data_IF_219354078793
#
_entry.id   IF_219354078793
#
_cell.length_a   1.000
_cell.length_b   1.000
_cell.length_c   1.000
_cell.angle_alpha   90.00
_cell.angle_beta   90.00
_cell.angle_gamma   90.00
#
_symmetry.space_group_name_H-M   'P 1'
#
loop_
_entity.id
_entity.type
_entity.pdbx_description
1 polymer ?
#
# COMPACT_ATOMS: atom_id res chain seq x y z
N UNK A 1 24.97 0.27 6.34
CA UNK A 1 24.47 -0.75 5.64
C UNK A 1 22.74 0.03 5.83
N UNK A 2 22.07 -0.36 5.12
CA UNK A 2 20.45 0.01 5.38
C UNK A 2 19.96 -0.86 6.98
N UNK A 3 19.17 0.38 7.57
CA UNK A 3 18.84 0.07 9.02
C UNK A 3 16.72 0.11 8.75
N UNK A 4 16.43 -0.53 8.24
CA UNK A 4 15.04 -1.17 8.23
C UNK A 4 14.64 -1.69 8.87
N UNK A 5 13.37 -1.07 10.05
CA UNK A 5 12.75 -1.93 10.99
C UNK A 5 12.10 -3.47 10.69
N UNK A 6 12.44 -4.27 11.14
CA UNK A 6 11.78 -5.27 10.74
C UNK A 6 10.21 -5.68 10.53
N UNK A 7 9.59 -5.78 9.80
CA UNK A 7 7.88 -5.76 9.08
C UNK A 7 7.70 -4.28 8.65
N UNK A 8 8.89 -3.08 7.84
CA UNK A 8 8.60 -2.18 7.37
C UNK A 8 7.76 -2.31 5.55
N UNK A 9 7.04 -2.17 5.53
CA UNK A 9 6.48 -2.02 4.34
C UNK A 9 7.52 -0.98 3.23
N UNK A 10 7.51 -1.60 1.80
CA UNK A 10 8.12 -1.08 0.71
C UNK A 10 7.23 -0.89 -0.35
N UNK A 11 7.51 0.01 -1.37
CA UNK A 11 6.32 0.16 -2.77
C UNK A 11 8.02 -0.61 -3.66
N UNK A 12 7.69 -1.69 -4.20
CA UNK A 12 8.70 -1.58 -5.56
C UNK A 12 8.61 -0.91 -6.88
N UNK A 13 9.70 -0.26 -7.46
CA UNK A 13 9.18 0.29 -8.32
C UNK A 13 10.19 -0.40 -9.55
N UNK A 14 10.08 0.32 -10.96
CA UNK A 14 10.25 -0.37 -12.41
C UNK A 14 12.01 -0.02 -12.22
N UNK A 15 12.39 0.63 -11.53
CA UNK A 15 14.01 0.93 -11.81
C UNK A 15 14.86 -0.02 -11.38
N UNK A 16 15.68 -0.61 -12.45
CA UNK A 16 16.81 -1.62 -11.55
C UNK A 16 17.55 -0.70 -10.57
N UNK A 17 17.76 -1.90 -9.71
CA UNK A 17 19.20 -1.34 -8.31
C UNK A 17 20.11 -1.28 -8.81
N UNK A 18 20.44 0.26 -8.69
CA UNK A 18 22.04 0.70 -8.83
C UNK A 18 22.56 1.14 -7.81
N UNK A 19 23.69 0.58 -7.28
CA UNK A 19 24.52 1.12 -6.06
C UNK A 19 25.05 2.66 -6.63
N UNK A 20 25.62 2.84 -7.57
CA UNK A 20 25.97 4.35 -7.91
C UNK A 20 25.02 5.36 -8.27
N UNK A 21 23.34 4.75 -8.48
CA UNK A 21 22.18 6.04 -8.45
C UNK A 21 21.68 6.79 -6.99
N UNK A 22 21.10 7.67 -7.19
CA UNK A 22 20.76 7.96 -5.45
C UNK A 22 21.26 7.75 -4.37
N UNK A 23 22.61 8.45 -4.28
CA UNK A 23 23.81 7.67 -3.24
C UNK A 23 23.20 8.14 -1.93
N UNK A 24 22.82 9.40 -1.78
CA UNK A 24 22.04 9.91 -1.05
C UNK A 24 20.84 9.30 -0.09
N UNK A 25 20.23 9.24 -1.27
CA UNK A 25 18.70 8.50 -0.79
C UNK A 25 18.70 7.17 -0.11
N UNK A 26 19.82 6.71 -0.73
CA UNK A 26 20.02 5.10 -0.32
C UNK A 26 20.78 5.22 0.80
N UNK A 27 21.73 5.49 1.04
CA UNK A 27 22.65 5.03 2.04
C UNK A 27 22.61 6.15 3.21
N UNK A 28 22.33 7.38 2.96
CA UNK A 28 22.00 8.81 3.78
C UNK A 28 20.85 9.29 4.53
N UNK A 29 19.85 8.62 4.04
CA UNK A 29 18.19 9.32 4.28
C UNK A 29 17.39 7.74 3.93
N UNK A 30 17.56 6.87 3.83
CA UNK A 30 17.53 5.51 3.82
C UNK A 30 15.74 5.76 2.93
N UNK A 31 15.41 6.80 1.77
CA UNK A 31 14.47 6.72 1.01
C UNK A 31 14.20 5.61 0.20
N UNK A 32 15.35 4.87 -0.15
CA UNK A 32 15.59 3.90 -1.38
C UNK A 32 16.15 2.67 -0.89
N UNK A 33 15.90 1.80 -1.02
CA UNK A 33 16.08 0.19 -0.73
C UNK A 33 16.59 -0.35 -1.76
N UNK A 34 17.27 -1.64 -2.50
CA UNK A 34 17.23 -2.26 -3.24
C UNK A 34 16.06 -3.52 -2.91
N UNK A 35 15.19 -3.71 -3.48
CA UNK A 35 14.38 -5.23 -3.57
C UNK A 35 15.65 -6.39 -3.55
N UNK A 36 14.52 -7.55 -3.03
CA UNK A 36 15.68 -8.56 -3.33
C UNK A 36 14.91 -9.62 -4.48
N UNK A 37 15.33 -10.11 -5.11
CA UNK A 37 15.02 -11.37 -5.92
C UNK A 37 14.99 -12.99 -4.85
N UNK A 38 13.54 -13.37 -4.89
CA UNK A 38 14.07 -14.52 -4.10
C UNK A 38 13.73 -15.95 -5.03
N UNK A 39 14.53 -17.00 -5.28
CA UNK A 39 14.01 -18.23 -5.87
C UNK A 39 12.91 -18.73 -5.66
N UNK A 40 12.86 -20.14 -5.37
CA UNK A 40 11.34 -20.64 -5.19
C UNK A 40 11.53 -21.30 -3.34
N UNK A 41 12.76 -21.17 -3.24
CA UNK A 41 12.91 -21.41 -1.31
C UNK A 41 13.21 -20.26 -0.81
N UNK A 42 12.65 -19.07 -1.46
CA UNK A 42 13.07 -18.02 -0.63
C UNK A 42 14.33 -17.35 -0.38
N UNK A 43 15.43 -18.17 -1.35
CA UNK A 43 16.50 -17.48 -0.86
C UNK A 43 16.87 -16.25 -1.93
N UNK A 44 17.62 -15.33 -1.46
CA UNK A 44 18.06 -13.85 -2.38
C UNK A 44 18.76 -14.34 -3.78
N UNK A 45 18.27 -14.34 -4.57
CA UNK A 45 19.30 -14.33 -6.16
C UNK A 45 19.85 -12.95 -6.26
N UNK A 46 19.85 -12.14 -5.53
CA UNK A 46 20.06 -10.76 -6.19
C UNK A 46 19.52 -9.37 -5.80
N UNK A 47 19.89 -8.13 -5.95
CA UNK A 47 19.19 -7.12 -5.71
C UNK A 47 17.83 -6.94 -7.01
N UNK A 48 17.35 -6.86 -7.21
CA UNK A 48 15.87 -6.21 -7.93
C UNK A 48 16.18 -5.04 -8.26
N UNK A 49 15.11 -4.47 -7.93
CA UNK A 49 14.50 -2.75 -8.53
C UNK A 49 15.13 -1.94 -6.91
N UNK A 50 15.10 -0.91 -7.47
CA UNK A 50 14.66 0.55 -6.47
C UNK A 50 13.30 -0.30 -5.32
N UNK A 51 13.19 0.04 -4.10
CA UNK A 51 12.28 0.07 -3.35
C UNK A 51 12.14 1.39 -2.49
N UNK A 52 10.54 2.29 -2.61
CA UNK A 52 10.16 3.01 -2.05
C UNK A 52 9.70 2.62 -0.17
N UNK A 53 10.74 3.37 0.94
CA UNK A 53 10.43 3.20 2.49
C UNK A 53 9.48 4.57 2.53
N UNK A 54 8.86 4.56 3.91
CA UNK A 54 8.20 5.38 4.58
C UNK A 54 8.70 6.84 4.61
N UNK A 55 10.43 6.61 4.53
CA UNK A 55 11.03 7.92 4.71
C UNK A 55 10.88 8.57 3.42
N UNK A 56 11.46 7.90 1.80
CA UNK A 56 10.71 8.29 0.76
C UNK A 56 9.33 9.31 0.87
N UNK A 57 8.02 8.89 1.29
CA UNK A 57 6.79 9.51 1.23
C UNK A 57 7.13 10.89 2.30
N UNK A 58 7.67 10.86 3.67
CA UNK A 58 8.10 11.84 4.67
C UNK A 58 8.48 12.62 3.98
N UNK A 59 9.93 12.81 2.96
CA UNK A 59 10.40 13.78 2.75
C UNK A 59 9.88 14.30 1.06
N UNK A 60 8.82 13.86 0.77
CA UNK A 60 7.97 14.69 -0.26
C UNK A 60 7.31 16.06 0.27
N UNK A 61 7.35 17.06 -0.29
CA UNK A 61 6.46 17.98 -0.13
C UNK A 61 5.27 17.92 -0.79
N UNK A 62 4.47 17.26 -0.77
CA UNK A 62 3.18 16.91 -1.44
C UNK A 62 2.15 17.04 -0.06
N UNK A 63 0.92 17.38 -1.09
CA UNK A 63 -0.31 17.15 -0.15
C UNK A 63 -1.30 16.77 -0.60
N UNK A 64 -1.46 15.16 0.00
CA UNK A 64 -1.91 14.34 -0.28
C UNK A 64 -4.15 14.59 0.26
N UNK A 65 -4.56 15.43 0.72
CA UNK A 65 -5.12 15.77 1.07
C UNK A 65 -6.65 15.21 0.05
N UNK A 66 -7.36 14.19 0.52
CA UNK A 66 -8.54 14.19 -0.41
C UNK A 66 -8.10 13.18 -1.63
N UNK A 67 -6.99 12.37 -1.05
CA UNK A 67 -6.55 10.83 -1.89
C UNK A 67 -6.69 9.99 -1.02
N UNK A 68 -7.25 8.70 -1.59
CA UNK A 68 -7.37 7.62 -1.17
C UNK A 68 -5.85 6.19 -1.64
N UNK A 69 -5.19 5.86 -1.12
CA UNK A 69 -4.20 5.12 -1.58
C UNK A 69 -4.46 3.61 -1.13
N UNK A 70 -4.31 2.98 -2.30
CA UNK A 70 -4.32 1.14 -2.63
C UNK A 70 -3.59 0.88 -2.99
N UNK A 71 -3.03 0.23 -2.22
CA UNK A 71 -1.63 -1.03 -2.53
C UNK A 71 -1.89 -2.26 -2.65
N UNK A 72 -1.88 -2.67 -3.93
CA UNK A 72 -2.55 -4.10 -4.43
C UNK A 72 -1.49 -4.79 -4.53
N UNK A 73 -0.79 -5.06 -3.63
CA UNK A 73 0.48 -6.09 -2.99
C UNK A 73 0.61 -6.19 -2.01
N UNK A 74 1.52 -7.26 -2.19
CA UNK A 74 1.97 -8.08 -0.89
C UNK A 74 2.22 -7.19 0.31
N UNK A 75 1.77 -7.68 1.17
CA UNK A 75 2.45 -6.90 2.75
C UNK A 75 2.23 -5.41 2.64
N UNK A 76 1.42 -5.18 1.46
CA UNK A 76 0.91 -3.76 1.91
C UNK A 76 0.57 -2.84 2.77
N UNK A 77 0.03 -3.18 3.58
CA UNK A 77 -0.53 -2.93 4.69
C UNK A 77 -0.30 -4.18 6.02
N UNK A 78 1.44 -4.76 5.62
CA UNK A 78 1.86 -5.94 7.06
C UNK A 78 1.44 -5.02 8.54
N UNK A 79 2.92 -3.77 8.06
CA UNK A 79 2.93 -2.65 9.51
C UNK A 79 2.05 -1.28 8.86
N UNK A 80 1.91 -0.47 9.96
CA UNK A 80 1.29 0.91 9.78
C UNK A 80 2.66 2.07 9.72
N UNK A 81 3.84 1.63 9.00
CA UNK A 81 4.21 2.48 9.06
C UNK A 81 4.27 3.46 7.54
N UNK A 82 4.07 2.80 6.80
CA UNK A 82 4.07 3.06 5.45
C UNK A 82 2.67 4.10 5.11
N UNK A 83 1.42 2.95 5.95
CA UNK A 83 0.39 3.97 6.18
C UNK A 83 0.15 4.90 6.69
N UNK A 84 0.68 5.51 7.66
CA UNK A 84 0.86 6.50 8.63
C UNK A 84 1.47 8.01 8.13
N UNK A 85 2.76 7.38 6.93
CA UNK A 85 3.49 8.34 6.28
C UNK A 85 3.04 9.25 5.22
N UNK A 86 1.75 8.31 4.40
CA UNK A 86 0.77 8.88 3.76
C UNK A 86 -0.23 9.41 4.41
N UNK A 87 -0.39 8.94 5.58
CA UNK A 87 -1.84 9.72 6.35
C UNK A 87 -1.30 10.99 6.89
N UNK A 88 -0.40 10.97 7.17
CA UNK A 88 0.74 12.06 8.22
C UNK A 88 0.43 13.45 7.00
N UNK A 89 0.64 13.00 5.49
CA UNK A 89 0.57 13.48 4.18
C UNK A 89 -1.06 14.04 3.84
N UNK A 90 -1.83 13.65 4.58
CA UNK A 90 -3.08 13.74 4.29
C UNK A 90 -4.38 13.28 3.18
N UNK A 91 -3.50 11.71 3.42
CA UNK A 91 -4.00 11.03 2.99
C UNK A 91 -6.09 10.61 3.63
N UNK A 92 -6.96 10.19 3.14
CA UNK A 92 -8.11 9.86 3.73
C UNK A 92 -7.98 8.51 4.30
N UNK A 93 -7.11 7.62 3.44
CA UNK A 93 -7.36 6.12 3.95
C UNK A 93 -6.37 5.51 2.93
N UNK A 94 -5.38 4.44 3.55
CA UNK A 94 -4.79 3.50 2.90
C UNK A 94 -5.08 2.01 3.35
N UNK A 95 -5.20 1.25 1.63
CA UNK A 95 -5.82 0.09 1.80
C UNK A 95 -4.84 -0.79 1.53
N UNK A 96 -5.05 -1.57 2.14
CA UNK A 96 -3.57 -2.65 1.56
C UNK A 96 -3.64 -4.24 2.67
N UNK A 97 -2.98 -5.26 2.26
CA UNK A 97 -3.00 -6.46 2.11
C UNK A 97 -2.14 -6.88 3.52
N UNK A 98 -2.31 -7.20 4.65
CA UNK A 98 -1.64 -7.82 5.94
C UNK A 98 -0.35 -9.10 5.54
N UNK A 99 -0.27 -8.86 4.18
CA UNK A 99 -0.08 -10.44 3.56
C UNK A 99 0.91 -10.92 2.57
N UNK A 100 1.15 -12.14 2.25
CA UNK A 100 1.25 -12.28 0.38
C UNK A 100 0.14 -12.60 -0.16
N UNK A 101 0.17 -11.86 -1.49
CA UNK A 101 -1.40 -12.49 -2.16
C UNK A 101 -0.78 -12.83 -4.03
N UNK A 102 -1.49 -13.44 -4.49
CA UNK A 102 -1.07 -13.96 -5.63
C UNK A 102 -2.28 -12.60 -6.20
N UNK A 103 -0.90 -12.16 -7.60
CA UNK A 103 -1.40 -11.16 -8.48
C UNK A 103 -2.94 -11.30 -8.93
N UNK A 104 -3.75 -12.17 -9.74
CA UNK A 104 -4.68 -12.63 -10.01
C UNK A 104 -5.78 -11.90 -8.67
N UNK A 105 -5.90 -12.11 -7.21
CA UNK A 105 -6.48 -12.31 -6.47
C UNK A 105 -6.37 -10.63 -6.14
N UNK A 106 -5.24 -9.90 -6.01
CA UNK A 106 -4.64 -8.74 -5.48
C UNK A 106 -5.72 -8.09 -6.76
N UNK A 107 -5.52 -8.05 -7.74
CA UNK A 107 -6.43 -7.56 -9.21
C UNK A 107 -7.96 -7.73 -9.05
N UNK A 108 -8.82 -8.80 -8.50
CA UNK A 108 -9.96 -8.97 -8.39
C UNK A 108 -10.36 -8.26 -7.08
N UNK A 109 -9.70 -8.54 -5.88
CA UNK A 109 -10.15 -7.57 -4.72
C UNK A 109 -10.32 -6.31 -5.08
N UNK A 110 -8.79 -5.66 -5.42
CA UNK A 110 -8.99 -4.42 -5.97
C UNK A 110 -10.11 -3.75 -7.00
N UNK A 111 -10.63 -4.50 -7.70
CA UNK A 111 -11.33 -3.61 -8.59
C UNK A 111 -13.14 -4.17 -8.17
N UNK A 112 -13.29 -4.96 -7.19
CA UNK A 112 -14.83 -5.20 -6.28
C UNK A 112 -14.52 -4.28 -5.10
N UNK A 113 -13.23 -3.55 -4.75
CA UNK A 113 -13.22 -2.18 -3.85
C UNK A 113 -13.21 -1.14 -4.33
N UNK A 114 -12.97 -0.70 -5.63
CA UNK A 114 -13.00 0.56 -6.11
C UNK A 114 -14.43 -0.03 -6.60
N UNK A 115 -15.17 -0.34 -7.59
CA UNK A 115 -16.75 -0.44 -7.46
C UNK A 115 -17.64 -0.43 -6.50
N UNK A 116 -17.09 -0.95 -5.01
CA UNK A 116 -18.07 -0.78 -3.87
C UNK A 116 -18.07 0.33 -3.54
N UNK A 117 -16.56 0.95 -3.47
CA UNK A 117 -16.19 2.28 -3.15
C UNK A 117 -16.82 3.73 -3.66
N UNK A 118 -17.00 3.13 -4.91
CA UNK A 118 -17.22 4.80 -6.15
C UNK A 118 -18.25 4.49 -7.20
N UNK A 119 -18.20 3.18 -7.38
CA UNK A 119 -19.65 2.89 -8.35
C UNK A 119 -20.87 2.54 -7.45
N UNK A 120 -21.08 1.63 -6.90
CA UNK A 120 -21.81 1.37 -5.22
C UNK A 120 -22.39 2.45 -4.45
N UNK A 121 -21.52 3.10 -4.44
CA UNK A 121 -20.92 4.27 -3.16
C UNK A 121 -21.30 4.33 -1.82
N UNK A 122 -20.80 2.90 -1.23
CA UNK A 122 -20.87 2.67 -0.20
C UNK A 122 -19.82 3.18 0.70
N UNK A 123 -20.02 2.92 2.28
CA UNK A 123 -18.94 3.54 2.68
C UNK A 123 -17.69 2.52 3.30
N UNK A 124 -16.82 2.85 3.94
CA UNK A 124 -15.64 1.86 4.08
C UNK A 124 -15.82 1.00 4.41
N UNK A 125 -16.62 0.74 5.71
CA UNK A 125 -16.98 -0.77 6.01
C UNK A 125 -17.67 -1.47 5.44
N UNK A 126 -18.82 -1.09 4.65
CA UNK A 126 -19.71 -1.58 3.61
C UNK A 126 -18.99 -2.03 1.99
N UNK A 127 -17.83 -1.38 2.07
CA UNK A 127 -17.44 -1.16 0.74
C UNK A 127 -16.11 -3.00 0.95
N UNK A 128 -15.36 -2.89 2.37
CA UNK A 128 -14.65 -3.77 2.49
C UNK A 128 -15.49 -5.07 2.53
N UNK A 129 -16.75 -5.08 3.25
CA UNK A 129 -17.22 -6.34 4.19
C UNK A 129 -17.84 -6.82 2.51
N UNK A 130 -17.86 -5.68 1.74
CA UNK A 130 -19.04 -6.62 0.41
C UNK A 130 -17.98 -7.37 -1.03
N UNK A 131 -16.81 -6.67 -0.24
CA UNK A 131 -15.41 -7.15 -1.36
C UNK A 131 -15.20 -8.21 -0.66
N UNK A 132 -14.83 -8.81 0.50
CA UNK A 132 -14.73 -9.88 1.28
C UNK A 132 -15.51 -10.90 1.13
N UNK A 133 -17.01 -10.35 1.18
CA UNK A 133 -18.04 -11.52 0.54
C UNK A 133 -18.27 -12.11 -0.55
N UNK A 134 -18.21 -10.81 -1.39
CA UNK A 134 -17.81 -11.53 -2.92
C UNK A 134 -16.54 -12.09 -3.47
N UNK A 135 -15.13 -11.61 -3.04
CA UNK A 135 -14.39 -12.30 -3.73
C UNK A 135 -13.46 -13.84 -2.75
N UNK A 136 -13.73 -13.65 -1.48
CA UNK A 136 -13.32 -13.99 -0.05
C UNK A 136 -11.99 -13.81 0.04
N UNK A 137 -11.27 -14.36 0.96
CA UNK A 137 -9.79 -14.32 1.63
C UNK A 137 -8.94 -14.90 0.47
N UNK A 138 -7.59 -14.38 0.78
CA UNK A 138 -6.88 -15.21 -0.38
C UNK A 138 -6.43 -16.33 0.10
N UNK A 139 -6.69 -17.48 -0.81
CA UNK A 139 -6.73 -18.45 -0.90
C UNK A 139 -5.78 -19.60 -0.35
N UNK A 140 -4.34 -18.78 -0.64
CA UNK A 140 -3.34 -19.78 -0.47
C UNK A 140 -2.46 -18.99 1.11
N UNK A 141 -2.41 -17.87 0.62
CA UNK A 141 -1.50 -17.19 1.91
C UNK A 141 -2.69 -17.02 3.14
N UNK A 142 -3.76 -16.61 2.85
CA UNK A 142 -4.96 -16.07 3.94
C UNK A 142 -4.65 -14.55 4.36
N UNK A 143 -4.17 -13.58 2.97
CA UNK A 143 -3.91 -12.18 3.66
C UNK A 143 -5.27 -11.66 3.37
N UNK A 144 -5.46 -10.45 4.10
CA UNK A 144 -6.88 -10.23 4.24
C UNK A 144 -6.55 -8.91 4.00
N UNK A 145 -7.77 -7.79 3.13
CA UNK A 145 -7.72 -6.72 2.49
C UNK A 145 -7.78 -6.10 4.34
N UNK A 146 -6.69 -4.60 4.97
CA UNK A 146 -7.14 -4.08 5.90
C UNK A 146 -7.62 -2.69 5.46
N UNK A 147 -7.71 -1.63 6.34
CA UNK A 147 -7.09 0.01 5.80
C UNK A 147 -6.74 0.68 7.62
N UNK A 148 -6.08 1.65 7.06
CA UNK A 148 -5.92 2.51 8.42
C UNK A 148 -6.41 4.08 7.38
N UNK A 149 -6.98 5.06 8.68
CA UNK A 149 -7.57 5.76 8.17
C UNK A 149 -7.08 7.16 8.83
N UNK A 150 -7.01 8.36 8.03
CA UNK A 150 -6.91 9.46 8.70
C UNK A 150 -7.83 9.97 9.65
N UNK A 151 -6.75 10.75 10.59
CA UNK A 151 -7.36 11.10 11.66
C UNK A 151 -9.25 11.45 11.61
N UNK A 152 -9.88 12.39 10.40
CA UNK A 152 -10.70 13.05 10.05
C UNK A 152 -11.89 11.78 9.65
N UNK A 153 -11.54 10.32 9.38
CA UNK A 153 -12.25 9.77 8.80
C UNK A 153 -12.94 8.40 9.23
N UNK A 154 -13.79 7.91 8.99
CA UNK A 154 -14.49 6.78 9.70
C UNK A 154 -15.20 5.93 9.57
N UNK A 155 -14.71 4.67 9.69
CA UNK A 155 -15.28 3.53 9.09
C UNK A 155 -16.88 3.10 7.94
N UNK A 156 -17.68 4.28 8.65
CA UNK A 156 -18.88 4.79 7.96
C UNK A 156 -18.73 5.66 7.07
N UNK A 157 -17.44 6.59 6.97
CA UNK A 157 -17.25 7.41 5.91
C UNK A 157 -17.36 6.87 4.22
N UNK A 158 -18.14 7.89 3.97
CA UNK A 158 -18.55 7.42 2.74
C UNK A 158 -17.50 8.24 1.45
N UNK A 159 -16.42 7.45 1.36
CA UNK A 159 -14.86 8.26 0.77
C UNK A 159 -15.76 9.47 -0.75
N UNK A 160 -16.52 8.80 -1.33
CA UNK A 160 -16.63 8.93 -2.40
C UNK A 160 -17.23 10.81 -2.61
N UNK A 161 -17.40 11.33 -1.25
CA UNK A 161 -18.26 12.28 -0.90
C UNK A 161 -16.63 13.57 -1.50
N UNK A 162 -15.53 13.31 -1.01
CA UNK A 162 -14.53 13.65 -1.48
C UNK A 162 -14.17 14.05 -3.11
N UNK A 163 -14.89 13.06 -3.63
CA UNK A 163 -13.99 13.05 -5.48
C UNK A 163 -15.32 13.68 -5.88
N UNK A 164 -16.55 13.53 -5.95
CA UNK A 164 -17.54 13.84 -6.94
C UNK A 164 -18.24 14.67 -6.08
N UNK A 165 -18.52 16.02 -6.67
CA UNK A 165 -19.89 16.90 -6.30
C UNK A 165 -21.16 16.07 -6.22
N UNK A 166 -21.52 16.20 -5.26
CA UNK A 166 -23.02 16.16 -4.69
C UNK A 166 -23.49 16.95 -5.70
N UNK A 167 -24.44 16.03 -6.49
CA UNK A 167 -25.60 17.17 -7.54
C UNK A 167 -26.60 16.97 -7.27
#
# INVERSE_FOLDING_TARGET
GWKISEGSVVIITQERYDKSKYVVEQFFQEQLLPSFTLNATGTPLGFGYFALTENFVKAQNIDLEKATIIILGCHGLYSKSMAKAFIEKGALAYFGFNGYITAPHADKTGAELLKNLFIEKKNIQEAISATMTRVGIEPYYKSELLVELGDNVKMNTKIWNYYFKQG
#
